data_IF_193078574134
#
_entry.id   IF_193078574134
#
_cell.length_a   1.000
_cell.length_b   1.000
_cell.length_c   1.000
_cell.angle_alpha   90.00
_cell.angle_beta   90.00
_cell.angle_gamma   90.00
#
_symmetry.space_group_name_H-M   'P 1'
#
loop_
_entity.id
_entity.type
_entity.pdbx_description
1 polymer ?
#
# COMPACT_ATOMS: atom_id res chain seq x y z
N UNK A 1 -10.79 19.41 -5.33
CA UNK A 1 -9.97 18.80 -6.30
C UNK A 1 -8.53 18.63 -6.45
N UNK A 2 -7.12 19.05 -6.21
CA UNK A 2 -6.06 18.79 -5.91
C UNK A 2 -5.91 17.46 -4.50
N UNK A 3 -6.58 17.99 -3.38
CA UNK A 3 -6.56 17.45 -2.31
C UNK A 3 -7.38 15.71 -2.04
N UNK A 4 -8.53 15.93 -3.07
CA UNK A 4 -9.31 14.69 -3.32
C UNK A 4 -8.64 13.50 -4.23
N UNK A 5 -8.10 13.91 -4.87
CA UNK A 5 -6.86 13.35 -5.41
C UNK A 5 -5.88 12.31 -4.35
N UNK A 6 -5.73 13.29 -3.44
CA UNK A 6 -4.89 12.56 -2.49
C UNK A 6 -4.71 11.54 -1.53
N UNK A 7 -6.25 12.33 -1.02
CA UNK A 7 -7.48 11.15 0.03
C UNK A 7 -7.52 9.88 -0.47
N UNK A 8 -7.98 9.84 -1.78
CA UNK A 8 -8.45 8.78 -2.46
C UNK A 8 -7.01 8.12 -3.06
N UNK A 9 -5.80 8.27 -2.64
CA UNK A 9 -4.72 7.53 -3.07
C UNK A 9 -4.53 6.68 -1.47
N UNK A 10 -4.72 6.60 -0.68
CA UNK A 10 -4.29 5.95 0.27
C UNK A 10 -5.35 4.69 0.59
N UNK A 11 -5.95 4.90 -0.22
CA UNK A 11 -6.98 3.29 -0.25
C UNK A 11 -5.61 2.35 -1.06
N UNK A 12 -5.13 2.78 -1.96
CA UNK A 12 -4.11 1.77 -2.76
C UNK A 12 -2.93 1.15 -2.09
N UNK A 13 -2.24 2.05 -0.90
CA UNK A 13 -1.13 1.58 -0.73
C UNK A 13 -1.22 0.38 0.58
N UNK A 14 -2.49 -0.18 0.69
CA UNK A 14 -2.75 -1.03 1.35
C UNK A 14 -2.43 -2.61 0.43
N UNK A 15 -3.18 -2.11 -0.97
CA UNK A 15 -3.38 -3.35 -1.67
C UNK A 15 -1.82 -3.39 -2.52
N UNK A 16 -1.44 -2.40 -2.15
CA UNK A 16 0.25 -2.29 -2.97
C UNK A 16 1.22 -2.78 -1.91
N UNK A 17 1.04 -2.96 -0.48
CA UNK A 17 1.39 -3.75 0.20
C UNK A 17 1.41 -5.08 -0.08
N UNK A 18 -0.03 -5.10 0.36
CA UNK A 18 -0.79 -6.85 0.08
C UNK A 18 -0.01 -7.80 -1.21
N UNK A 19 0.22 -6.94 -2.41
CA UNK A 19 1.26 -7.49 -3.38
C UNK A 19 2.20 -7.45 -3.38
N UNK A 20 3.41 -6.52 -2.78
CA UNK A 20 4.55 -6.40 -2.19
C UNK A 20 4.52 -7.95 -1.37
N UNK A 21 3.96 -8.13 -0.46
CA UNK A 21 4.23 -9.02 0.49
C UNK A 21 3.52 -11.01 -0.20
N UNK A 22 2.54 -10.68 -1.16
CA UNK A 22 2.10 -11.67 -1.93
C UNK A 22 3.27 -11.85 -2.96
N UNK A 23 3.94 -11.14 -2.84
CA UNK A 23 5.46 -11.42 -4.09
C UNK A 23 6.39 -11.83 -3.55
N UNK A 24 6.81 -11.33 -2.47
CA UNK A 24 7.53 -11.73 -1.65
C UNK A 24 7.75 -13.35 -0.75
N UNK A 25 6.38 -13.56 -0.70
CA UNK A 25 5.45 -15.27 -0.37
C UNK A 25 5.52 -16.16 -1.33
N UNK A 26 5.90 -15.11 -2.87
CA UNK A 26 5.25 -16.25 -4.10
C UNK A 26 6.40 -17.22 -4.53
N UNK A 27 6.11 -18.64 -4.41
CA UNK A 27 6.83 -19.28 -5.12
C UNK A 27 7.04 -19.16 -6.69
N UNK A 28 8.02 -19.77 -7.34
CA UNK A 28 7.75 -19.65 -8.77
C UNK A 28 7.37 -20.79 -9.37
N UNK A 29 7.26 -21.74 -8.69
CA UNK A 29 6.35 -23.23 -9.21
C UNK A 29 4.77 -23.42 -8.52
N UNK A 30 4.40 -22.13 -7.79
CA UNK A 30 3.23 -22.27 -7.14
C UNK A 30 2.13 -21.52 -8.23
N UNK A 31 1.27 -22.21 -8.01
CA UNK A 31 -0.16 -21.75 -8.76
C UNK A 31 -0.46 -20.20 -8.53
N UNK A 32 -1.03 -19.32 -9.47
CA UNK A 32 -1.44 -18.23 -9.52
C UNK A 32 -2.01 -18.38 -8.28
N UNK A 33 -2.19 -16.77 -7.69
CA UNK A 33 -3.12 -16.45 -6.46
C UNK A 33 -4.26 -15.78 -6.69
N UNK A 34 -5.18 -16.85 -6.53
CA UNK A 34 -7.01 -15.31 -7.02
C UNK A 34 -7.26 -14.78 -5.89
N UNK A 35 -7.21 -13.74 -6.64
CA UNK A 35 -7.67 -11.99 -5.95
C UNK A 35 -9.42 -12.33 -5.73
N UNK A 36 -9.85 -12.69 -4.93
CA UNK A 36 -11.60 -13.13 -4.90
C UNK A 36 -12.47 -12.03 -3.98
N UNK A 37 -11.99 -11.23 -3.44
CA UNK A 37 -12.45 -9.43 -3.32
C UNK A 37 -12.80 -8.61 -4.36
N UNK A 38 -13.81 -8.51 -4.46
CA UNK A 38 -14.17 -7.67 -5.61
C UNK A 38 -13.86 -6.24 -5.59
N UNK A 39 -14.00 -5.84 -4.31
CA UNK A 39 -13.34 -4.25 -4.10
C UNK A 39 -11.82 -4.24 -4.34
N UNK A 40 -11.00 -5.22 -4.17
CA UNK A 40 -9.62 -5.76 -4.79
C UNK A 40 -9.24 -5.45 -5.78
N UNK A 41 -10.07 -6.20 -6.77
CA UNK A 41 -10.22 -6.51 -8.03
C UNK A 41 -10.61 -5.06 -9.08
N UNK A 42 -11.67 -4.46 -8.09
CA UNK A 42 -12.05 -2.90 -8.55
C UNK A 42 -10.63 -2.25 -8.35
N UNK A 43 -10.17 -1.89 -7.25
CA UNK A 43 -8.80 -1.06 -7.32
C UNK A 43 -7.48 -1.65 -7.52
N UNK A 44 -7.62 -3.23 -8.38
CA UNK A 44 -6.40 -3.60 -8.75
C UNK A 44 -6.35 -2.99 -10.32
N UNK A 45 -7.63 -2.91 -10.69
CA UNK A 45 -7.50 -2.41 -12.67
C UNK A 45 -7.41 -1.01 -12.00
N UNK A 46 -7.93 -0.70 -11.31
CA UNK A 46 -7.90 1.09 -11.36
C UNK A 46 -5.96 0.93 -11.24
N UNK A 47 -5.69 0.69 -10.44
CA UNK A 47 -3.81 0.65 -10.12
C UNK A 47 -3.62 0.23 -11.58
N UNK A 48 -3.98 -0.59 -11.96
CA UNK A 48 -3.48 -1.24 -13.53
C UNK A 48 -3.74 0.28 -14.83
N UNK A 49 -4.58 0.41 -14.97
CA UNK A 49 -5.42 1.72 -15.56
C UNK A 49 -4.30 3.08 -15.59
N UNK A 50 -4.01 3.13 -14.00
CA UNK A 50 -3.37 4.78 -13.87
C UNK A 50 -1.45 4.61 -13.84
N UNK A 51 -1.23 2.92 -14.31
CA UNK A 51 -0.10 2.46 -14.82
C UNK A 51 1.11 2.47 -13.61
N UNK A 52 0.32 2.43 -12.53
CA UNK A 52 0.89 1.77 -11.23
C UNK A 52 1.49 0.53 -11.00
N UNK A 53 0.81 -0.42 -11.17
CA UNK A 53 0.74 -2.06 -10.99
C UNK A 53 1.25 -2.21 -12.87
N UNK A 54 1.91 -3.23 -12.77
CA UNK A 54 2.64 -4.61 -13.92
C UNK A 54 1.08 -5.10 -14.11
N UNK A 55 1.20 -4.47 -15.54
CA UNK A 55 -0.43 -5.74 -15.94
C UNK A 55 0.52 -7.44 -16.36
N UNK A 56 1.13 -7.20 -16.52
CA UNK A 56 2.26 -8.72 -16.82
C UNK A 56 1.84 -9.49 -15.77
N UNK A 57 2.36 -9.01 -14.57
CA UNK A 57 2.05 -9.97 -13.57
C UNK A 57 0.82 -10.45 -12.78
N UNK A 58 -0.39 -10.15 -13.57
CA UNK A 58 -1.68 -10.38 -13.60
C UNK A 58 -2.30 -10.87 -14.63
N UNK A 59 -3.40 -12.52 -14.63
CA UNK A 59 -4.15 -12.80 -15.38
C UNK A 59 -5.58 -12.01 -14.87
N UNK A 60 -6.20 -11.58 -15.86
CA UNK A 60 -7.27 -11.20 -15.68
C UNK A 60 -8.23 -11.79 -16.50
N UNK A 61 -9.29 -13.03 -15.99
CA UNK A 61 -10.29 -14.07 -16.73
C UNK A 61 -11.97 -13.00 -16.97
N UNK A 62 -11.82 -13.19 -17.94
CA UNK A 62 -12.86 -12.15 -18.59
C UNK A 62 -14.18 -13.68 -19.26
N UNK A 63 -15.64 -13.63 -18.56
CA UNK A 63 -16.60 -14.26 -19.29
C UNK A 63 -17.58 -13.14 -19.54
N UNK A 64 -17.81 -13.41 -20.78
CA UNK A 64 -19.04 -12.59 -21.98
C UNK A 64 -18.97 -11.07 -20.92
N UNK A 65 -17.83 -10.45 -21.35
CA UNK A 65 -17.55 -9.33 -20.51
C UNK A 65 -17.15 -8.82 -18.99
N UNK A 66 -17.88 -9.51 -18.60
CA UNK A 66 -17.28 -9.22 -16.92
C UNK A 66 -16.45 -10.16 -16.82
N UNK A 67 -15.75 -9.10 -15.82
CA UNK A 67 -14.21 -9.81 -14.65
C UNK A 67 -14.74 -10.78 -13.71
N UNK A 68 -14.54 -12.03 -14.05
CA UNK A 68 -14.99 -13.35 -13.51
C UNK A 68 -13.78 -13.57 -12.27
N UNK A 69 -12.68 -12.85 -12.56
CA UNK A 69 -11.46 -13.74 -11.75
C UNK A 69 -10.04 -12.47 -11.63
N UNK A 70 -9.30 -12.34 -11.69
CA UNK A 70 -7.89 -11.58 -10.98
C UNK A 70 -7.40 -12.65 -10.48
N UNK A 71 -6.12 -13.16 -10.95
CA UNK A 71 -4.93 -13.85 -10.50
C UNK A 71 -3.70 -13.36 -10.77
N UNK A 72 -2.98 -13.03 -9.34
CA UNK A 72 -1.19 -12.92 -9.38
C UNK A 72 -0.54 -14.15 -9.76
N UNK A 73 0.22 -13.64 -10.81
CA UNK A 73 0.79 -14.88 -11.37
C UNK A 73 2.51 -14.55 -10.97
N UNK A 74 2.59 -13.91 -10.30
CA UNK A 74 3.95 -13.55 -9.94
C UNK A 74 4.92 -12.62 -10.80
N UNK A 75 5.79 -12.17 -9.83
CA UNK A 75 6.60 -11.31 -10.83
C UNK A 75 6.64 -9.95 -10.27
N UNK A 76 7.25 -9.34 -9.88
CA UNK A 76 7.27 -7.95 -9.47
C UNK A 76 6.23 -6.81 -10.21
N UNK A 77 5.36 -6.72 -8.68
CA UNK A 77 3.72 -6.07 -8.99
C UNK A 77 3.71 -4.69 -9.15
N UNK A 78 4.45 -3.88 -9.67
CA UNK A 78 4.73 -2.39 -9.44
C UNK A 78 5.85 -2.60 -10.36
N UNK A 79 5.04 -1.00 -11.07
CA UNK A 79 5.94 -0.11 -12.31
C UNK A 79 6.83 1.11 -11.32
N UNK A 80 7.87 1.52 -12.23
CA UNK A 80 8.65 2.39 -11.70
C UNK A 80 8.19 3.60 -11.24
N UNK A 81 6.93 3.80 -11.89
CA UNK A 81 5.95 4.87 -11.59
C UNK A 81 5.30 4.75 -9.67
N UNK A 82 4.68 3.30 -10.02
CA UNK A 82 4.47 2.82 -8.42
C UNK A 82 5.24 2.51 -7.14
N UNK A 83 6.35 2.35 -8.01
CA UNK A 83 7.55 2.36 -6.69
C UNK A 83 7.52 3.68 -6.51
N UNK A 84 7.86 4.77 -7.24
CA UNK A 84 7.97 6.18 -7.00
C UNK A 84 7.27 6.70 -5.61
N UNK A 85 5.60 6.37 -5.88
CA UNK A 85 4.16 6.84 -5.21
C UNK A 85 4.48 6.01 -4.02
N UNK A 86 5.16 4.58 -3.96
CA UNK A 86 5.25 3.80 -2.55
C UNK A 86 5.90 4.19 -1.84
N UNK A 87 7.06 4.42 -2.22
CA UNK A 87 8.14 4.75 -1.58
C UNK A 87 8.49 6.42 -1.12
N UNK A 88 7.38 7.14 -1.60
CA UNK A 88 7.11 8.56 -0.81
C UNK A 88 6.17 8.33 0.34
N UNK A 89 5.06 7.66 -0.06
CA UNK A 89 4.13 7.24 1.35
C UNK A 89 4.86 6.50 2.30
N UNK A 90 6.06 6.00 2.33
CA UNK A 90 6.95 5.01 3.27
C UNK A 90 7.36 6.24 3.91
N UNK A 91 7.90 7.10 2.92
CA UNK A 91 9.00 8.16 3.91
C UNK A 91 7.81 9.09 4.86
N UNK A 92 6.46 9.61 4.12
CA UNK A 92 5.69 10.25 4.45
C UNK A 92 4.84 9.63 6.39
N UNK A 93 4.71 8.29 6.09
CA UNK A 93 4.37 7.42 7.02
C UNK A 93 5.41 7.42 8.11
N UNK A 94 6.67 7.40 7.90
CA UNK A 94 7.86 7.32 8.75
C UNK A 94 8.14 8.76 9.32
N UNK A 95 8.02 9.78 8.60
CA UNK A 95 7.58 11.28 9.17
C UNK A 95 7.24 11.46 10.48
N UNK A 96 5.56 11.25 10.07
CA UNK A 96 4.29 11.06 10.80
C UNK A 96 4.80 10.56 12.17
N UNK A 97 5.27 9.34 12.63
CA UNK A 97 5.68 8.40 13.41
C UNK A 97 6.43 9.35 13.99
N UNK A 98 8.11 9.33 13.30
CA UNK A 98 8.91 10.12 14.12
C UNK A 98 8.38 11.03 14.96
N UNK A 99 8.21 12.22 14.19
CA UNK A 99 7.23 13.31 14.87
C UNK A 99 6.27 13.13 15.58
N UNK A 100 5.52 12.67 15.89
CA UNK A 100 4.39 11.81 17.56
C UNK A 100 5.16 11.13 18.15
N UNK A 101 6.40 10.03 18.32
CA UNK A 101 7.25 9.65 19.32
C UNK A 101 7.85 11.30 19.60
N UNK A 102 8.47 12.20 19.25
CA UNK A 102 9.34 13.10 19.42
C UNK A 102 8.22 13.67 20.52
N UNK A 103 6.80 14.03 20.19
CA UNK A 103 5.69 14.96 20.84
C UNK A 103 5.80 13.80 22.03
N UNK A 104 5.54 12.78 22.37
CA UNK A 104 5.25 12.18 23.50
C UNK A 104 6.89 12.02 24.28
N UNK A 105 7.84 11.85 23.55
CA UNK A 105 9.32 12.10 24.52
C UNK A 105 9.05 13.46 25.10
N UNK A 106 9.12 14.40 24.27
CA UNK A 106 9.13 15.58 25.04
C UNK A 106 8.15 15.66 26.40
N UNK A 107 6.96 15.66 25.45
CA UNK A 107 5.79 15.65 27.00
C UNK A 107 5.95 14.60 28.00
N UNK A 108 6.74 13.85 28.04
CA UNK A 108 6.81 12.73 28.92
C UNK A 108 8.57 13.09 30.11
N UNK A 109 9.19 14.23 29.17
CA UNK A 109 10.90 14.81 30.13
C UNK A 109 10.05 16.12 30.62
N UNK A 110 9.10 16.82 29.79
CA UNK A 110 8.35 18.08 31.15
C UNK A 110 7.71 17.48 32.14
N UNK A 111 7.16 16.24 32.35
CA UNK A 111 6.29 15.51 33.11
C UNK A 111 7.40 15.39 34.59
N UNK A 112 8.62 14.91 33.92
CA UNK A 112 9.13 14.54 34.88
C UNK A 112 9.83 15.72 35.75
N UNK A 113 10.35 16.67 34.84
CA UNK A 113 11.03 17.94 35.46
C UNK A 113 10.16 18.72 36.04
N UNK A 114 8.90 18.51 35.81
CA UNK A 114 7.93 19.37 36.69
C UNK A 114 7.88 18.87 38.18
N UNK A 115 7.59 17.24 37.99
CA UNK A 115 7.61 16.46 39.39
C UNK A 115 8.86 16.67 40.11
N UNK A 116 9.85 16.82 39.47
CA UNK A 116 11.14 17.11 39.79
C UNK A 116 11.46 18.71 41.02
N UNK A 117 10.56 19.87 40.68
CA UNK A 117 10.83 20.80 40.58
C UNK A 117 10.02 20.98 42.10
N UNK A 118 8.40 20.11 41.54
CA UNK A 118 7.12 20.26 42.89
C UNK A 118 7.21 19.62 44.00
N UNK A 119 8.41 19.07 44.36
CA UNK A 119 8.97 17.93 45.38
C UNK A 119 10.32 18.59 45.91
#
# INVERSE_FOLDING_TARGET
KMNELKENREKYFPLMEMLLYAESSYEKSAPPVKIADINHIATIMELIDIGYLNKDSFIIEKHRGDINGLFYSGGYPLTDSGIKVYRQHLHDKRGKLVRTLMLVVLLFFAAVVFFMIAW
#
